data_IF_975915195831
#
_entry.id   IF_975915195831
#
_cell.length_a   1.000
_cell.length_b   1.000
_cell.length_c   1.000
_cell.angle_alpha   90.00
_cell.angle_beta   90.00
_cell.angle_gamma   90.00
#
_symmetry.space_group_name_H-M   'P 1'
#
loop_
_entity.id
_entity.type
_entity.pdbx_description
1 polymer ?
#
# COMPACT_ATOMS: atom_id res chain seq x y z
N UNK A 1 14.74 8.94 -2.80
CA UNK A 1 13.63 7.65 -2.73
C UNK A 1 13.50 7.85 -0.96
N UNK A 2 12.58 8.00 -0.08
CA UNK A 2 13.04 7.41 1.33
C UNK A 2 12.99 5.87 1.52
N UNK A 3 14.01 5.30 1.77
CA UNK A 3 13.72 3.54 1.77
C UNK A 3 13.10 3.34 3.49
N UNK A 4 11.81 2.97 3.46
CA UNK A 4 11.13 2.42 4.26
C UNK A 4 11.81 1.14 5.53
N UNK A 5 12.90 2.05 6.26
CA UNK A 5 13.60 1.65 7.13
C UNK A 5 12.44 0.70 8.25
N UNK A 6 13.50 -0.07 9.11
CA UNK A 6 12.71 -1.16 10.36
C UNK A 6 11.82 0.33 11.36
N UNK A 7 12.93 0.83 11.63
CA UNK A 7 12.61 1.99 12.79
C UNK A 7 11.59 2.88 12.58
N UNK A 8 11.47 3.00 11.41
CA UNK A 8 9.82 3.77 10.61
C UNK A 8 8.80 2.87 10.79
N UNK A 9 9.13 2.00 9.99
CA UNK A 9 8.02 1.00 10.24
C UNK A 9 7.13 0.69 12.05
N UNK A 10 8.34 0.41 12.71
CA UNK A 10 8.11 0.59 14.25
C UNK A 10 7.53 1.21 14.88
N UNK A 11 7.82 3.02 13.92
CA UNK A 11 7.44 3.96 14.47
C UNK A 11 5.85 4.23 14.34
N UNK A 12 5.40 3.94 12.95
CA UNK A 12 4.03 3.79 12.62
C UNK A 12 2.87 2.92 12.96
N UNK A 13 4.19 1.62 13.29
CA UNK A 13 2.62 0.65 14.28
C UNK A 13 2.50 1.43 15.53
N UNK A 14 3.54 1.55 16.60
CA UNK A 14 3.36 1.94 17.57
C UNK A 14 2.54 3.26 17.84
N UNK A 15 2.15 3.84 16.52
CA UNK A 15 1.45 5.25 16.27
C UNK A 15 -0.21 5.23 17.30
N UNK A 16 -0.28 5.65 18.04
CA UNK A 16 -1.71 5.85 18.83
C UNK A 16 -2.36 7.13 18.59
N UNK A 17 -2.10 7.59 17.83
CA UNK A 17 -2.46 9.28 17.96
C UNK A 17 -3.58 9.49 16.74
N UNK A 18 -4.88 9.14 17.28
CA UNK A 18 -6.01 9.86 16.30
C UNK A 18 -6.11 11.39 16.03
N UNK A 19 -6.74 11.41 14.86
CA UNK A 19 -7.15 10.39 13.76
C UNK A 19 -6.35 10.41 12.49
N UNK A 20 -5.99 8.85 12.30
CA UNK A 20 -4.85 8.79 11.45
C UNK A 20 -5.50 8.28 10.19
N UNK A 21 -4.91 9.30 9.16
CA UNK A 21 -5.22 8.63 7.90
C UNK A 21 -4.34 8.01 6.97
N UNK A 22 -4.70 6.90 6.02
CA UNK A 22 -3.51 6.09 5.30
C UNK A 22 -4.35 6.30 3.52
N UNK A 23 -3.60 6.49 2.79
CA UNK A 23 -3.89 6.49 1.58
C UNK A 23 -3.01 5.79 0.82
N UNK A 24 -3.45 4.86 0.04
CA UNK A 24 -2.62 3.96 -0.83
C UNK A 24 -3.30 3.97 -2.34
N UNK A 25 -2.68 4.85 -3.16
CA UNK A 25 -2.64 5.11 -4.53
C UNK A 25 -1.89 4.32 -5.53
N UNK A 26 -2.43 3.45 -6.52
CA UNK A 26 -1.79 3.03 -7.61
C UNK A 26 -1.23 3.75 -8.23
N UNK A 27 -0.03 3.67 -9.08
CA UNK A 27 0.36 4.52 -10.45
C UNK A 27 0.68 4.34 -11.38
N UNK A 28 -0.17 5.01 -12.07
CA UNK A 28 -0.36 4.90 -13.58
C UNK A 28 1.29 5.31 -14.48
N UNK A 29 1.71 4.00 -15.02
CA UNK A 29 3.11 3.93 -15.35
C UNK A 29 2.64 4.24 -17.50
N UNK A 30 1.54 4.01 -17.68
CA UNK A 30 1.52 4.57 -19.10
C UNK A 30 1.30 6.66 -19.12
N UNK A 31 2.29 6.64 -20.30
CA UNK A 31 2.16 8.35 -20.38
C UNK A 31 0.89 8.92 -21.19
N UNK A 32 -0.38 7.75 -21.46
CA UNK A 32 -1.27 8.29 -21.91
C UNK A 32 -2.08 8.28 -20.69
N UNK A 33 -1.74 7.95 -19.88
CA UNK A 33 -2.92 7.89 -18.40
C UNK A 33 -2.48 9.26 -17.39
N UNK A 34 -1.20 10.38 -17.96
CA UNK A 34 -0.52 10.79 -17.06
C UNK A 34 -1.62 12.14 -16.27
N UNK A 35 -1.57 12.76 -15.30
CA UNK A 35 -2.46 13.27 -14.38
C UNK A 35 -4.02 12.27 -14.30
N UNK A 36 -4.22 11.11 -14.62
CA UNK A 36 -5.03 10.44 -13.60
C UNK A 36 -4.95 10.37 -12.41
N UNK A 37 -3.76 9.97 -12.03
CA UNK A 37 -3.42 9.49 -10.43
C UNK A 37 -3.61 10.94 -9.44
N UNK A 38 -3.30 11.90 -9.94
CA UNK A 38 -3.73 13.35 -9.48
C UNK A 38 -5.33 13.61 -8.85
N UNK A 39 -6.00 13.31 -10.32
CA UNK A 39 -7.48 13.04 -10.07
C UNK A 39 -7.69 12.63 -8.39
N UNK A 40 -7.22 11.23 -9.12
CA UNK A 40 -7.85 9.94 -8.09
C UNK A 40 -7.26 10.64 -6.98
N UNK A 41 -6.36 10.83 -6.74
CA UNK A 41 -6.02 11.46 -5.34
C UNK A 41 -6.73 12.89 -5.02
N UNK A 42 -6.91 13.79 -5.87
CA UNK A 42 -7.94 14.54 -5.09
C UNK A 42 -9.42 14.28 -4.68
N UNK A 43 -9.51 13.50 -5.22
CA UNK A 43 -10.81 12.77 -4.89
C UNK A 43 -10.81 11.76 -3.37
N UNK A 44 -10.11 11.12 -3.60
CA UNK A 44 -9.62 10.51 -2.04
C UNK A 44 -9.64 11.53 -1.11
N UNK A 45 -8.57 12.95 -1.29
CA UNK A 45 -8.70 13.97 -0.29
C UNK A 45 -10.07 13.89 0.00
N UNK A 46 -10.80 14.53 -1.08
CA UNK A 46 -12.22 14.90 -1.10
C UNK A 46 -12.91 13.97 0.15
N UNK A 47 -12.85 12.66 -0.28
CA UNK A 47 -13.46 11.74 0.43
C UNK A 47 -12.88 11.58 1.97
N UNK A 48 -11.81 12.10 2.55
CA UNK A 48 -10.91 12.13 3.70
C UNK A 48 -11.08 13.31 4.44
N UNK A 49 -11.55 14.43 3.88
CA UNK A 49 -12.33 15.52 4.51
C UNK A 49 -13.52 15.48 4.95
N UNK A 50 -14.44 14.61 4.05
CA UNK A 50 -16.08 14.71 4.59
C UNK A 50 -15.56 13.36 5.81
N UNK A 51 -14.87 11.92 5.85
CA UNK A 51 -14.78 11.29 7.22
C UNK A 51 -14.22 12.31 8.08
N UNK A 52 -13.49 12.95 8.16
CA UNK A 52 -13.11 13.57 9.26
C UNK A 52 -13.82 14.75 9.81
N UNK A 53 -14.67 15.10 8.77
CA UNK A 53 -15.89 16.12 9.56
C UNK A 53 -16.92 15.47 9.94
N UNK A 54 -17.49 13.89 9.39
CA UNK A 54 -18.31 12.98 10.31
C UNK A 54 -17.66 12.62 11.57
N UNK A 55 -16.37 12.62 11.69
CA UNK A 55 -15.58 12.64 13.42
C UNK A 55 -15.65 13.88 13.84
N UNK A 56 -16.32 14.71 13.60
CA UNK A 56 -16.68 15.94 14.45
C UNK A 56 -14.99 17.14 14.27
N UNK A 57 -14.45 17.35 13.22
CA UNK A 57 -13.40 17.75 12.75
C UNK A 57 -14.03 19.47 12.15
N UNK A 58 -13.55 20.77 12.72
CA UNK A 58 -14.65 21.91 11.76
C UNK A 58 -13.61 21.07 10.09
N UNK A 59 -14.26 22.07 9.46
CA UNK A 59 -13.87 22.64 8.25
C UNK A 59 -12.55 22.76 7.45
N UNK A 60 -12.13 23.91 8.75
CA UNK A 60 -11.20 24.43 8.01
C UNK A 60 -9.33 23.73 9.19
N UNK A 61 -9.99 22.84 10.18
CA UNK A 61 -9.50 22.19 10.51
C UNK A 61 -8.69 21.31 9.46
N UNK A 62 -9.85 20.00 9.20
CA UNK A 62 -9.64 19.14 8.21
C UNK A 62 -8.92 19.46 7.40
N UNK A 63 -9.40 20.94 6.34
CA UNK A 63 -8.35 21.14 5.05
C UNK A 63 -7.03 21.51 5.67
N UNK A 64 -6.53 21.93 6.88
CA UNK A 64 -5.32 22.01 7.10
C UNK A 64 -4.65 20.42 7.78
N UNK A 65 -5.67 19.68 8.14
CA UNK A 65 -5.04 18.58 8.42
C UNK A 65 -4.63 17.95 6.77
N UNK A 66 -5.06 18.03 5.75
CA UNK A 66 -4.52 17.09 4.32
C UNK A 66 -4.13 18.43 3.59
N UNK A 67 -3.33 19.63 4.20
CA UNK A 67 -2.62 20.55 3.34
C UNK A 67 -1.91 20.05 2.99
N UNK A 68 -0.84 19.06 3.51
CA UNK A 68 0.74 18.59 2.95
C UNK A 68 -0.04 17.53 1.89
N UNK A 69 -0.68 16.56 1.71
CA UNK A 69 -1.13 16.12 0.82
C UNK A 69 -1.99 16.71 -0.28
N UNK A 70 -2.20 17.49 -0.22
CA UNK A 70 -3.13 18.75 -1.31
C UNK A 70 -2.21 19.11 -2.02
N UNK A 71 -0.92 19.59 -1.19
CA UNK A 71 0.38 20.40 -2.01
C UNK A 71 0.65 18.92 -3.03
N UNK A 72 1.11 17.93 -2.93
CA UNK A 72 1.46 16.67 -3.37
C UNK A 72 0.67 16.59 -4.73
N UNK A 73 -1.12 16.49 -4.13
CA UNK A 73 -2.13 16.43 -5.66
C UNK A 73 -2.11 17.77 -6.48
N UNK A 74 -1.73 18.80 -5.92
CA UNK A 74 -1.20 19.90 -7.37
C UNK A 74 -0.04 20.30 -7.75
N UNK A 75 1.22 19.23 -6.89
CA UNK A 75 2.57 19.66 -8.18
C UNK A 75 2.44 18.55 -8.85
N UNK A 76 2.73 19.23 -9.94
CA UNK A 76 2.54 18.81 -10.98
C UNK A 76 4.13 17.69 -11.90
N UNK A 77 4.98 18.58 -10.67
CA UNK A 77 6.21 18.02 -11.40
C UNK A 77 6.51 16.81 -10.21
N UNK A 78 5.42 16.41 -9.29
CA UNK A 78 5.14 15.11 -8.60
C UNK A 78 5.10 13.90 -9.20
N UNK A 79 4.19 14.24 -10.35
CA UNK A 79 3.13 13.36 -11.12
C UNK A 79 3.87 12.87 -12.53
N UNK A 80 5.53 13.37 -12.60
CA UNK A 80 6.18 13.47 -13.80
C UNK A 80 6.19 11.65 -13.54
N UNK A 81 6.64 11.33 -15.23
CA UNK A 81 6.40 9.45 -14.78
C UNK A 81 7.66 9.03 -14.11
N UNK A 82 7.28 8.38 -13.30
CA UNK A 82 8.88 7.81 -12.44
C UNK A 82 8.83 6.36 -12.27
N UNK A 83 9.48 5.97 -11.76
CA UNK A 83 9.94 4.23 -11.48
C UNK A 83 8.71 3.71 -10.25
N UNK A 84 8.08 4.41 -9.17
CA UNK A 84 7.34 4.60 -8.48
C UNK A 84 6.01 3.64 -9.23
N UNK A 85 5.81 2.80 -8.46
CA UNK A 85 4.24 2.13 -9.14
C UNK A 85 3.13 2.23 -8.13
N UNK A 86 3.66 2.63 -6.78
CA UNK A 86 2.15 3.21 -5.96
C UNK A 86 2.81 4.06 -5.08
N UNK A 87 1.85 4.65 -4.30
CA UNK A 87 2.29 6.05 -3.56
C UNK A 87 1.43 5.77 -1.99
N UNK A 88 1.87 6.00 -0.76
CA UNK A 88 1.21 5.71 0.52
C UNK A 88 1.71 6.98 1.04
N UNK A 89 1.00 7.89 1.41
CA UNK A 89 0.69 8.75 1.91
C UNK A 89 -0.06 8.70 3.81
N UNK A 90 0.42 8.76 4.89
CA UNK A 90 -0.10 8.59 6.34
C UNK A 90 -0.29 9.82 6.79
N UNK A 91 -1.09 10.18 7.12
CA UNK A 91 -1.45 11.53 7.82
C UNK A 91 -2.09 11.68 9.03
N UNK A 92 -1.49 12.26 10.50
CA UNK A 92 -2.05 12.31 11.79
C UNK A 92 -1.33 13.96 12.43
N UNK A 93 -2.20 14.03 13.61
CA UNK A 93 -1.66 15.62 14.11
C UNK A 93 -0.16 15.25 13.91
N UNK A 94 0.32 16.30 13.55
CA UNK A 94 1.98 16.65 13.61
C UNK A 94 2.70 16.00 12.93
N UNK A 95 2.23 14.56 11.91
CA UNK A 95 2.86 14.03 11.19
C UNK A 95 2.40 13.46 10.49
N UNK A 96 3.62 13.44 8.98
CA UNK A 96 3.26 13.61 7.70
C UNK A 96 4.51 12.64 6.77
N UNK A 97 4.06 11.35 6.67
CA UNK A 97 4.82 10.07 5.99
C UNK A 97 4.04 9.97 3.96
N UNK A 98 5.00 9.94 3.34
CA UNK A 98 5.14 9.98 2.44
C UNK A 98 6.37 9.11 1.51
N UNK A 99 5.50 8.12 1.19
CA UNK A 99 6.08 6.92 0.27
C UNK A 99 6.42 6.63 -0.88
N UNK A 100 7.07 6.32 -1.49
CA UNK A 100 7.00 5.73 -3.22
C UNK A 100 7.28 4.16 -3.10
N UNK A 101 6.21 3.54 -3.60
CA UNK A 101 5.95 2.20 -3.50
C UNK A 101 6.72 1.76 -4.86
N UNK A 102 7.38 0.81 -5.05
CA UNK A 102 8.04 0.11 -5.90
C UNK A 102 7.21 -0.96 -6.44
N UNK A 103 6.08 -0.97 -6.14
CA UNK A 103 4.94 -2.05 -6.62
C UNK A 103 3.38 -1.40 -6.71
N UNK A 104 3.02 -1.65 -7.17
CA UNK A 104 1.05 -1.98 -7.60
C UNK A 104 0.65 -2.26 -5.99
N UNK A 105 0.25 -0.83 -5.02
CA UNK A 105 -0.70 -1.21 -3.93
C UNK A 105 -1.98 -0.70 -4.22
N UNK A 106 -2.98 -1.24 -3.68
CA UNK A 106 -4.50 -1.50 -3.48
C UNK A 106 -4.95 0.04 -3.47
N UNK A 107 -6.00 0.23 -4.51
CA UNK A 107 -6.31 1.63 -4.02
C UNK A 107 -7.22 1.91 -3.02
N UNK A 108 -6.68 2.60 -1.65
CA UNK A 108 -7.57 2.63 -0.81
C UNK A 108 -7.24 3.50 0.36
N UNK A 109 -8.09 4.42 0.81
CA UNK A 109 -8.69 5.20 2.42
C UNK A 109 -9.05 4.28 3.22
N UNK A 110 -8.23 5.09 4.72
CA UNK A 110 -8.79 4.71 5.51
C UNK A 110 -8.59 5.92 7.38
N UNK A 111 -9.52 6.54 7.80
CA UNK A 111 -9.37 7.41 9.08
C UNK A 111 -9.71 6.44 10.00
N UNK A 112 -8.85 6.48 10.95
CA UNK A 112 -9.20 5.20 11.96
C UNK A 112 -7.73 5.92 13.01
N UNK A 113 -8.27 5.17 14.64
CA UNK A 113 -7.24 5.85 15.06
C UNK A 113 -5.93 5.74 15.44
N UNK A 114 -5.30 4.56 14.41
CA UNK A 114 -4.18 4.19 13.85
C UNK A 114 -3.55 3.90 12.30
N UNK A 115 -2.28 4.34 12.27
CA UNK A 115 -2.00 4.16 10.41
C UNK A 115 -2.19 2.41 10.08
N UNK A 116 -3.00 2.90 8.97
CA UNK A 116 -2.74 0.85 8.34
C UNK A 116 -2.24 0.80 7.40
N UNK A 117 -1.15 -0.09 8.03
CA UNK A 117 0.37 -0.29 7.48
C UNK A 117 0.62 -1.78 6.97
N UNK A 118 -0.48 -2.84 7.36
CA UNK A 118 -0.40 -4.11 6.36
C UNK A 118 -0.20 -3.62 4.68
N UNK A 119 -0.30 -2.48 3.78
CA UNK A 119 0.10 -2.73 2.38
C UNK A 119 1.62 -2.39 2.31
N UNK A 120 1.87 -1.50 3.37
CA UNK A 120 3.75 -1.70 3.59
C UNK A 120 4.17 -2.43 3.55
N UNK A 121 3.56 -4.07 3.68
CA UNK A 121 4.63 -5.44 4.22
C UNK A 121 4.52 -6.11 2.93
N UNK A 122 4.43 -5.28 1.70
CA UNK A 122 4.46 -5.99 0.29
C UNK A 122 5.61 -6.95 0.35
N UNK A 123 6.84 -6.92 0.58
CA UNK A 123 7.63 -7.83 0.62
C UNK A 123 7.56 -9.59 1.44
N UNK A 124 6.53 -9.74 2.18
CA UNK A 124 5.96 -10.51 2.70
C UNK A 124 4.97 -11.41 1.86
N UNK A 125 4.49 -10.92 0.59
CA UNK A 125 3.68 -11.59 0.04
C UNK A 125 4.52 -11.62 -1.74
N UNK A 126 5.20 -10.53 -2.11
CA UNK A 126 5.91 -11.10 -3.32
C UNK A 126 6.43 -12.10 -3.63
N UNK A 127 6.94 -13.20 -3.07
CA UNK A 127 7.30 -13.88 -2.81
C UNK A 127 7.30 -15.09 -2.07
N UNK A 128 6.26 -15.31 -1.92
CA UNK A 128 5.41 -16.23 -0.70
C UNK A 128 5.23 -17.35 -1.87
N UNK A 129 6.05 -17.27 -2.86
CA UNK A 129 5.84 -19.33 -3.42
C UNK A 129 7.24 -19.99 -3.49
N UNK A 130 6.88 -21.20 -2.48
CA UNK A 130 7.47 -22.34 -2.80
C UNK A 130 7.11 -23.59 -3.02
N UNK A 131 7.54 -24.37 -3.15
CA UNK A 131 7.53 -25.15 -3.75
C UNK A 131 7.93 -26.26 -2.53
N UNK A 132 6.79 -27.48 -2.37
CA UNK A 132 6.96 -28.46 -0.96
C UNK A 132 6.91 -29.56 -2.19
N UNK A 133 8.46 -30.49 -1.80
CA UNK A 133 8.30 -31.75 -2.35
C UNK A 133 8.07 -32.54 -1.21
N UNK A 134 7.05 -33.49 -1.03
CA UNK A 134 6.74 -34.45 -0.01
C UNK A 134 6.57 -35.88 -0.57
N UNK A 135 7.94 -36.46 0.27
CA UNK A 135 8.42 -38.11 -0.51
C UNK A 135 7.85 -39.24 0.94
N UNK A 136 7.09 -39.95 0.33
CA UNK A 136 6.81 -40.87 1.33
C UNK A 136 7.06 -42.48 0.88
N UNK A 137 6.95 -43.73 1.09
CA UNK A 137 7.25 -44.67 0.15
C UNK A 137 5.96 -45.35 -0.26
N UNK A 138 5.22 -44.31 -0.52
CA UNK A 138 3.94 -44.95 -1.53
C UNK A 138 3.49 -43.74 -2.39
N UNK A 139 4.41 -42.66 -2.08
CA UNK A 139 3.80 -41.51 -3.22
C UNK A 139 4.62 -39.89 -2.76
N UNK A 140 4.45 -39.57 -4.10
CA UNK A 140 6.08 -38.21 -4.28
C UNK A 140 4.44 -37.24 -4.51
N UNK A 141 4.37 -36.43 -4.15
CA UNK A 141 3.72 -35.05 -3.82
C UNK A 141 4.47 -33.48 -4.79
N UNK A 142 3.97 -33.13 -5.37
CA UNK A 142 4.31 -31.73 -5.44
C UNK A 142 3.16 -30.81 -4.58
N UNK A 143 3.61 -29.89 -3.87
CA UNK A 143 2.57 -28.60 -3.31
C UNK A 143 3.18 -27.45 -3.48
N UNK A 144 2.48 -26.81 -4.47
CA UNK A 144 2.50 -25.11 -4.55
C UNK A 144 2.04 -24.30 -3.31
N UNK A 145 2.85 -23.65 -2.88
CA UNK A 145 2.26 -22.93 -2.35
C UNK A 145 2.48 -21.14 -2.95
N UNK A 146 1.69 -20.41 -2.93
CA UNK A 146 1.31 -18.94 -3.96
C UNK A 146 0.78 -17.87 -3.39
N UNK A 147 1.15 -16.76 -2.75
CA UNK A 147 0.08 -15.94 -2.40
C UNK A 147 -0.93 -16.31 -1.37
N UNK A 148 -0.76 -16.99 -0.60
CA UNK A 148 -1.70 -17.98 0.47
C UNK A 148 -2.44 -18.69 -0.24
N UNK A 149 -2.43 -19.03 -1.31
CA UNK A 149 -3.36 -20.31 -2.14
C UNK A 149 -2.08 -21.40 -1.59
N UNK A 150 -3.03 -22.69 -1.12
CA UNK A 150 -2.02 -23.97 -1.92
C UNK A 150 -2.72 -24.78 -2.86
N UNK A 151 -2.16 -25.21 -3.71
CA UNK A 151 -2.25 -26.27 -4.61
C UNK A 151 -1.64 -27.17 -4.97
N UNK A 152 -2.05 -28.73 -5.28
CA UNK A 152 -1.39 -29.31 -6.05
C UNK A 152 -0.90 -29.29 -7.03
N UNK A 153 0.52 -29.86 -7.76
CA UNK A 153 0.99 -29.58 -8.90
C UNK A 153 1.09 -30.97 -9.57
N UNK A 154 0.73 -31.24 -10.64
CA UNK A 154 1.23 -32.28 -11.35
C UNK A 154 3.06 -32.61 -11.33
N UNK A 155 2.73 -33.62 -11.16
CA UNK A 155 4.16 -34.29 -11.61
C UNK A 155 4.72 -34.47 -12.70
N UNK A 156 5.53 -34.45 -13.15
CA UNK A 156 6.33 -34.82 -14.70
C UNK A 156 6.07 -36.35 -14.83
N UNK A 157 5.81 -37.21 -15.75
CA UNK A 157 5.70 -38.53 -15.54
C UNK A 157 6.35 -39.81 -15.37
N UNK A 158 7.73 -38.63 -15.76
CA UNK A 158 9.16 -39.60 -15.73
C UNK A 158 9.90 -39.28 -14.27
N UNK A 159 8.97 -38.81 -13.45
CA UNK A 159 9.97 -38.32 -11.71
C UNK A 159 9.99 -39.85 -11.23
N UNK A 160 11.19 -39.91 -10.66
CA UNK A 160 11.72 -40.81 -9.91
C UNK A 160 10.52 -41.62 -9.02
N UNK A 161 10.09 -42.46 -8.53
CA UNK A 161 9.14 -42.82 -7.29
C UNK A 161 10.54 -42.96 -6.34
#
# INVERSE_FOLDING_TARGET
MQTLTHDELKALTDWEQGPSISIYLPRHQAVSELGKDAIVLRNMLDEAETRLQNQGFGTAESRKFLEQARNIQNDDSFWELGSAQGLCLLLAPGAFHQFDLPYQCPQMLTVDDAFYISPLFYKVYEDDRFDVLAISPKAVRMIRHENGSVSEIDLPENMPA
#
